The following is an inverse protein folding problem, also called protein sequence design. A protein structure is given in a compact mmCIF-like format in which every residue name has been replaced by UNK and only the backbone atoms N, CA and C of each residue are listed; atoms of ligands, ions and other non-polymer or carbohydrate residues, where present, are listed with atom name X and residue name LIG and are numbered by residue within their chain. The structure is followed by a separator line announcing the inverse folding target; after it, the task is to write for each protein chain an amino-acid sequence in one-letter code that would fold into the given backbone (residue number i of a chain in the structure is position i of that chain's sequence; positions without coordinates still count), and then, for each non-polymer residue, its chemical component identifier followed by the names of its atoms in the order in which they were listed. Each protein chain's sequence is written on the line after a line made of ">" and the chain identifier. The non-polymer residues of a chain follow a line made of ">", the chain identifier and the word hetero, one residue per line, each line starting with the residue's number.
data_IF_104348974636
#
_entry.id   IF_104348974636
#
_cell.length_a   1.000
_cell.length_b   1.000
_cell.length_c   1.000
_cell.angle_alpha   90.00
_cell.angle_beta   90.00
_cell.angle_gamma   90.00
#
_symmetry.space_group_name_H-M   'P 1'
#
loop_
_entity.id
_entity.type
_entity.pdbx_description
1 polymer ?
#
# COMPACT_ATOMS: atom_id res chain seq x y z
N UNK A 1 -5.12 23.43 -26.61
CA UNK A 1 -4.98 23.14 -25.53
C UNK A 1 -3.21 23.32 -24.75
N UNK A 2 -3.47 24.13 -23.89
CA UNK A 2 -2.13 24.01 -23.39
C UNK A 2 -1.99 22.85 -22.99
N UNK A 3 -0.34 22.90 -22.75
CA UNK A 3 0.17 21.60 -22.01
C UNK A 3 0.03 22.11 -20.14
N UNK A 4 -0.65 21.42 -19.50
CA UNK A 4 -0.77 21.26 -18.14
C UNK A 4 0.62 20.99 -17.67
N UNK A 5 1.50 22.07 -17.40
CA UNK A 5 2.68 22.33 -16.97
C UNK A 5 3.04 21.87 -15.41
N UNK A 6 1.69 21.49 -15.11
CA UNK A 6 1.86 20.89 -13.15
C UNK A 6 1.59 19.30 -13.59
N UNK A 7 1.01 18.50 -14.96
CA UNK A 7 1.06 17.54 -14.95
C UNK A 7 1.98 16.58 -15.61
N UNK A 8 3.58 17.43 -15.11
CA UNK A 8 4.88 16.58 -15.42
C UNK A 8 5.34 15.08 -15.03
N UNK A 9 5.47 14.48 -15.39
CA UNK A 9 5.67 12.64 -15.10
C UNK A 9 7.04 13.31 -14.05
N UNK A 10 7.32 12.45 -12.85
CA UNK A 10 7.84 12.24 -12.16
C UNK A 10 9.55 11.97 -12.62
N UNK A 11 10.66 12.69 -11.97
CA UNK A 11 11.74 11.70 -12.43
C UNK A 11 11.68 10.89 -11.90
N UNK A 12 12.57 9.95 -12.82
CA UNK A 12 12.18 8.37 -12.54
C UNK A 12 14.21 8.37 -12.68
N UNK A 13 15.18 7.49 -11.52
CA UNK A 13 16.38 7.21 -11.59
C UNK A 13 16.41 5.05 -10.99
N UNK A 14 16.82 4.85 -11.71
CA UNK A 14 17.36 2.97 -11.28
C UNK A 14 17.46 3.37 -9.53
N UNK A 15 17.59 1.66 -9.61
CA UNK A 15 18.53 1.75 -8.45
C UNK A 15 19.21 2.46 -7.71
N UNK A 16 19.44 2.98 -6.40
CA UNK A 16 20.56 3.23 -6.15
C UNK A 16 21.20 2.72 -4.58
N UNK A 17 22.24 2.73 -4.01
CA UNK A 17 22.74 2.94 -2.79
C UNK A 17 22.31 3.60 -2.00
N UNK A 18 23.04 3.55 -0.17
CA UNK A 18 22.03 4.58 0.84
C UNK A 18 23.36 5.75 0.57
N UNK A 19 24.28 5.67 0.28
CA UNK A 19 25.12 7.02 0.24
C UNK A 19 24.70 7.56 -1.25
N UNK A 20 24.45 7.16 -1.85
CA UNK A 20 23.78 8.37 -2.99
C UNK A 20 22.64 8.73 -3.07
N UNK A 21 21.35 7.62 -2.28
CA UNK A 21 20.18 7.89 -1.78
C UNK A 21 20.33 9.66 -0.68
N UNK A 22 21.41 9.61 -0.12
CA UNK A 22 21.36 10.31 0.80
C UNK A 22 21.89 11.65 0.78
N UNK A 23 23.02 11.59 -0.39
CA UNK A 23 23.91 13.26 -1.26
C UNK A 23 23.04 13.47 -2.67
N UNK A 24 22.15 12.51 -3.19
CA UNK A 24 21.49 13.43 -3.91
C UNK A 24 20.10 13.06 -3.70
N UNK A 25 18.95 12.77 -2.88
CA UNK A 25 17.70 12.27 -3.21
C UNK A 25 17.28 12.88 -2.02
N UNK A 26 17.40 12.28 -0.68
CA UNK A 26 17.13 12.40 0.58
C UNK A 26 16.61 13.96 1.08
N UNK A 27 17.36 15.17 1.01
CA UNK A 27 17.29 16.10 0.76
C UNK A 27 17.19 17.44 0.07
N UNK A 28 16.27 16.49 -1.11
CA UNK A 28 16.37 17.53 -2.53
C UNK A 28 14.85 18.08 -2.45
N UNK A 29 14.26 17.33 -1.37
CA UNK A 29 12.31 18.07 -1.60
C UNK A 29 11.54 17.81 -2.57
N UNK A 30 12.03 16.76 -3.21
CA UNK A 30 11.35 16.66 -4.59
C UNK A 30 10.97 15.29 -4.77
N UNK A 31 9.91 14.90 -5.76
CA UNK A 31 9.46 13.75 -5.54
C UNK A 31 9.68 12.78 -6.93
N UNK A 32 10.61 11.90 -6.61
CA UNK A 32 11.14 10.80 -7.70
C UNK A 32 10.93 9.41 -7.59
N UNK A 33 10.82 8.95 -8.47
CA UNK A 33 10.81 7.28 -8.30
C UNK A 33 11.95 6.22 -9.15
N UNK A 34 12.18 5.37 -7.49
CA UNK A 34 13.72 4.95 -7.78
C UNK A 34 13.30 3.42 -8.53
N UNK A 35 13.20 2.94 -10.04
CA UNK A 35 13.17 1.28 -10.65
C UNK A 35 13.93 0.90 -10.03
N UNK A 36 13.23 -0.11 -9.74
CA UNK A 36 13.84 -1.92 -9.54
C UNK A 36 14.56 -1.34 -7.87
N UNK A 37 14.30 -0.58 -7.15
CA UNK A 37 14.80 -0.36 -5.73
C UNK A 37 14.82 -1.65 -4.92
N UNK A 38 13.46 -2.13 -4.76
CA UNK A 38 13.05 -3.33 -4.42
C UNK A 38 12.77 -4.81 -5.20
N UNK A 39 13.21 -4.58 -5.94
CA UNK A 39 13.03 -5.89 -6.99
C UNK A 39 13.29 -6.98 -6.60
N UNK A 40 14.64 -7.01 -5.56
CA UNK A 40 14.88 -8.29 -5.19
C UNK A 40 14.86 -8.53 -3.98
N UNK A 41 13.12 -7.87 -3.60
CA UNK A 41 12.53 -8.22 -2.45
C UNK A 41 11.92 -9.72 -2.02
N UNK A 42 11.99 -10.51 -1.32
CA UNK A 42 11.08 -11.87 -1.41
C UNK A 42 9.79 -11.76 -1.38
N UNK A 43 8.94 -10.87 -1.11
CA UNK A 43 7.98 -10.21 -1.20
C UNK A 43 7.29 -9.80 -2.65
N UNK A 44 8.46 -9.07 -3.62
CA UNK A 44 8.46 -8.77 -4.90
C UNK A 44 8.34 -10.13 -5.68
N UNK A 45 9.27 -10.78 -5.39
CA UNK A 45 9.43 -11.91 -5.84
C UNK A 45 8.30 -13.48 -5.58
N UNK A 46 7.90 -13.11 -4.66
CA UNK A 46 6.73 -14.05 -4.51
C UNK A 46 5.33 -14.05 -5.00
N UNK A 47 5.56 -12.00 -5.52
CA UNK A 47 3.87 -11.92 -6.00
C UNK A 47 4.15 -11.71 -7.43
N UNK A 48 5.40 -11.89 -8.37
CA UNK A 48 5.78 -12.21 -9.31
C UNK A 48 4.54 -13.68 -9.71
N UNK A 49 4.41 -14.10 -8.51
CA UNK A 49 3.23 -15.14 -8.81
C UNK A 49 1.68 -15.75 -9.00
N UNK A 50 1.79 -14.37 -8.80
CA UNK A 50 0.30 -13.34 -8.45
C UNK A 50 -0.38 -13.29 -7.17
N UNK A 51 -1.40 -12.57 -6.98
CA UNK A 51 -2.12 -12.55 -5.43
C UNK A 51 -1.96 -13.62 -4.79
N UNK A 52 -2.55 -14.80 -4.90
CA UNK A 52 -2.24 -15.92 -3.96
C UNK A 52 -0.80 -16.30 -3.29
N UNK A 53 0.22 -16.17 -4.38
CA UNK A 53 1.39 -16.25 -3.60
C UNK A 53 2.35 -14.29 -2.93
N UNK A 54 1.19 -13.87 -3.13
CA UNK A 54 1.71 -12.58 -2.43
C UNK A 54 0.68 -12.91 -0.96
N UNK A 55 -0.34 -13.36 -1.13
CA UNK A 55 -0.59 -13.17 -0.10
C UNK A 55 -0.65 -14.24 1.26
N UNK A 56 -0.08 -15.76 0.34
CA UNK A 56 0.74 -16.73 1.03
C UNK A 56 2.08 -16.24 2.10
N UNK A 57 3.02 -15.32 1.15
CA UNK A 57 4.44 -14.91 1.76
C UNK A 57 3.77 -14.09 2.81
N UNK A 58 2.58 -13.14 2.42
CA UNK A 58 2.45 -11.79 3.79
C UNK A 58 1.92 -12.77 4.86
N UNK A 59 1.32 -14.12 4.90
CA UNK A 59 1.03 -14.89 5.90
C UNK A 59 1.98 -15.40 6.73
N UNK A 60 3.07 -15.64 6.19
CA UNK A 60 4.09 -16.09 6.75
C UNK A 60 4.34 -15.17 8.42
N UNK A 61 4.34 -13.71 7.81
CA UNK A 61 4.32 -12.57 8.87
C UNK A 61 3.23 -12.20 9.55
N UNK A 62 2.29 -13.18 9.65
CA UNK A 62 0.96 -12.60 10.46
C UNK A 62 0.80 -12.36 11.95
N UNK A 63 1.17 -11.37 12.40
CA UNK A 63 1.05 -11.12 14.07
C UNK A 63 0.08 -11.92 14.68
N UNK A 64 -1.01 -11.97 14.37
CA UNK A 64 -2.05 -12.49 15.12
C UNK A 64 -3.08 -11.14 15.51
N UNK A 65 -2.99 -10.11 15.45
CA UNK A 65 -3.36 -8.54 15.63
C UNK A 65 -4.62 -8.54 14.93
N UNK A 66 -5.69 -8.03 14.82
CA UNK A 66 -6.25 -7.42 13.30
C UNK A 66 -6.19 -6.52 13.23
N UNK A 67 -6.79 -6.37 12.29
CA UNK A 67 -6.75 -4.60 11.09
C UNK A 67 -7.51 -4.15 11.21
N UNK A 68 -7.93 -2.86 10.52
CA UNK A 68 -9.03 -2.30 10.50
C UNK A 68 -8.98 -2.11 8.92
N UNK A 69 -10.15 -2.72 8.41
CA UNK A 69 -10.65 -2.81 7.39
C UNK A 69 -11.58 -1.27 6.83
N UNK A 70 -11.64 -0.26 5.74
CA UNK A 70 -12.87 0.27 5.50
C UNK A 70 -13.55 -1.27 4.26
N UNK A 71 -14.56 -1.25 4.35
CA UNK A 71 -15.10 -2.07 3.42
C UNK A 71 -16.49 -1.17 2.59
N UNK A 72 -16.42 -1.19 1.34
CA UNK A 72 -17.58 -0.14 0.90
C UNK A 72 -18.03 -0.72 -0.31
N UNK A 73 -19.33 -0.83 -0.32
CA UNK A 73 -20.39 -1.00 -2.00
C UNK A 73 -19.66 -1.07 -2.93
N UNK A 74 -19.69 -1.92 -3.94
CA UNK A 74 -19.03 -1.38 -5.85
C UNK A 74 -18.95 0.05 -5.96
N UNK A 75 -20.40 0.68 -5.87
CA UNK A 75 -20.96 1.60 -6.45
C UNK A 75 -19.89 2.79 -6.00
N UNK A 76 -19.35 2.71 -5.15
CA UNK A 76 -18.37 3.88 -4.64
C UNK A 76 -17.24 4.03 -5.63
N UNK A 77 -16.99 2.86 -6.25
CA UNK A 77 -15.50 3.03 -7.40
C UNK A 77 -13.97 3.24 -6.24
N UNK A 78 -14.39 2.59 -5.17
CA UNK A 78 -12.41 2.52 -4.39
C UNK A 78 -12.97 4.25 -3.87
N UNK A 79 -13.85 5.31 -3.91
CA UNK A 79 -13.91 6.50 -3.38
C UNK A 79 -14.30 6.18 -1.37
N UNK A 80 -14.11 6.09 -0.63
CA UNK A 80 -14.21 6.38 0.57
C UNK A 80 -14.73 7.87 1.07
N UNK A 81 -15.87 8.13 1.33
CA UNK A 81 -16.62 9.15 1.61
C UNK A 81 -17.62 9.20 1.97
N UNK A 82 -18.77 10.48 2.54
CA UNK A 82 -19.78 10.91 3.05
C UNK A 82 -20.95 9.88 1.73
N UNK A 83 -21.62 9.27 2.68
CA UNK A 83 -22.51 9.35 1.64
C UNK A 83 -23.84 10.45 0.86
N UNK A 84 -24.54 10.04 -0.05
CA UNK A 84 -24.82 11.10 -0.50
C UNK A 84 -26.16 12.09 0.69
N UNK A 85 -26.53 11.47 1.42
CA UNK A 85 -26.99 12.33 2.01
C UNK A 85 -26.64 13.25 3.10
N UNK A 86 -25.27 12.81 3.05
CA UNK A 86 -24.06 13.50 3.75
C UNK A 86 -24.35 13.37 5.04
N UNK A 87 -25.09 12.26 5.82
CA UNK A 87 -25.92 11.47 6.85
C UNK A 87 -24.45 10.67 7.96
N UNK A 88 -23.72 9.80 7.19
CA UNK A 88 -22.50 9.01 7.14
C UNK A 88 -21.82 8.69 6.46
N UNK A 89 -21.09 7.61 6.39
CA UNK A 89 -20.00 7.27 5.60
C UNK A 89 -20.44 6.47 4.84
N UNK A 90 -19.89 6.53 3.35
CA UNK A 90 -20.43 5.47 2.70
C UNK A 90 -19.39 3.61 2.33
N UNK A 91 -19.21 4.00 3.90
CA UNK A 91 -18.50 2.59 3.92
C UNK A 91 -18.48 2.04 5.39
N UNK A 92 -18.04 1.35 5.49
CA UNK A 92 -17.88 0.24 7.41
C UNK A 92 -16.73 0.53 7.85
N UNK A 93 -16.20 0.64 9.16
CA UNK A 93 -14.82 0.19 9.53
C UNK A 93 -14.91 -1.18 10.38
N UNK A 94 -14.02 -2.21 10.40
CA UNK A 94 -14.32 -3.28 11.02
C UNK A 94 -12.83 -3.71 11.45
N UNK A 95 -12.70 -4.53 12.40
CA UNK A 95 -11.36 -4.93 13.03
C UNK A 95 -11.44 -6.45 12.42
N UNK A 96 -10.48 -7.20 11.35
CA UNK A 96 -10.67 -7.93 10.99
C UNK A 96 -9.41 -8.79 11.29
N UNK A 97 -9.16 -10.14 11.19
CA UNK A 97 -7.75 -10.82 11.13
C UNK A 97 -7.46 -10.67 9.46
N UNK A 98 -6.34 -10.64 9.86
CA UNK A 98 -5.03 -10.47 8.61
C UNK A 98 -5.34 -11.45 7.08
N UNK A 99 -5.74 -12.64 7.78
CA UNK A 99 -5.63 -14.05 6.83
C UNK A 99 -7.20 -13.80 6.01
N UNK A 100 -8.14 -13.19 7.10
CA UNK A 100 -9.27 -12.75 6.79
C UNK A 100 -9.76 -12.45 5.21
N UNK A 101 -8.92 -10.72 5.77
CA UNK A 101 -8.75 -9.78 4.58
C UNK A 101 -8.39 -10.17 3.28
N UNK A 102 -7.26 -11.08 3.62
CA UNK A 102 -6.43 -11.66 2.17
C UNK A 102 -7.28 -12.64 1.82
N UNK A 103 -7.82 -13.38 2.30
CA UNK A 103 -8.64 -14.62 1.70
C UNK A 103 -9.92 -14.00 1.07
N UNK A 104 -10.14 -13.14 1.36
CA UNK A 104 -11.44 -12.73 1.07
C UNK A 104 -11.02 -11.30 -0.52
N UNK A 105 -10.32 -11.00 -0.22
CA UNK A 105 -9.26 -10.38 -0.89
C UNK A 105 -9.30 -11.59 -2.22
N UNK A 106 -8.47 -12.50 -2.46
CA UNK A 106 -8.65 -13.33 -3.23
C UNK A 106 -9.69 -14.16 -4.16
N UNK A 107 -10.60 -14.14 -3.25
CA UNK A 107 -11.77 -14.40 -3.27
C UNK A 107 -12.81 -13.77 -4.43
N UNK A 108 -12.41 -12.12 -3.94
CA UNK A 108 -12.90 -11.45 -5.16
C UNK A 108 -11.78 -10.92 -6.39
N UNK A 109 -10.95 -11.70 -6.55
CA UNK A 109 -10.00 -11.13 -7.53
C UNK A 109 -10.32 -10.60 -9.00
N UNK A 110 -11.26 -11.66 -9.45
CA UNK A 110 -11.30 -11.31 -11.04
C UNK A 110 -13.60 -10.65 -11.05
N UNK A 111 -13.74 -10.20 -9.93
CA UNK A 111 -15.22 -10.00 -9.77
C UNK A 111 -15.29 -8.98 -9.70
N UNK A 112 -16.28 -8.10 -10.95
CA UNK A 112 -16.22 -6.90 -11.26
C UNK A 112 -17.22 -6.17 -10.50
N UNK A 113 -17.95 -7.11 -9.38
CA UNK A 113 -18.85 -6.51 -8.36
C UNK A 113 -18.38 -6.65 -7.19
N UNK A 114 -17.04 -6.95 -6.88
CA UNK A 114 -16.40 -7.06 -5.65
C UNK A 114 -16.77 -5.76 -4.87
N UNK A 115 -16.43 -6.15 -3.35
CA UNK A 115 -16.89 -5.24 -2.35
C UNK A 115 -15.26 -4.23 -2.19
N UNK A 116 -15.65 -2.99 -2.00
CA UNK A 116 -14.41 -2.20 -2.06
C UNK A 116 -13.54 -2.77 -0.54
N UNK A 117 -12.18 -3.08 -0.56
CA UNK A 117 -11.54 -3.85 0.74
C UNK A 117 -10.41 -3.01 0.97
N UNK A 118 -10.20 -2.46 2.27
CA UNK A 118 -8.93 -1.28 2.37
C UNK A 118 -8.75 -1.31 3.74
N UNK A 119 -7.46 -1.91 4.44
CA UNK A 119 -6.79 -1.66 5.28
C UNK A 119 -5.59 -0.53 4.66
N UNK A 120 -5.97 0.65 5.42
CA UNK A 120 -4.94 1.66 5.03
C UNK A 120 -3.98 2.29 6.31
N UNK A 121 -2.76 2.02 5.69
CA UNK A 121 -1.42 2.54 6.94
C UNK A 121 -1.32 1.99 8.38
N UNK A 122 -1.57 0.29 7.61
CA UNK A 122 -1.24 -0.33 9.24
C UNK A 122 0.38 -0.90 9.14
N UNK A 123 0.14 -0.63 11.15
CA UNK A 123 1.47 -0.58 11.33
C UNK A 123 2.42 -2.26 11.14
N UNK A 124 3.56 -2.24 10.37
CA UNK A 124 3.91 -3.57 9.82
C UNK A 124 4.51 -4.19 11.38
N UNK A 125 5.39 -3.30 12.15
CA UNK A 125 6.11 -3.80 13.38
C UNK A 125 5.09 -5.06 14.24
N UNK A 126 3.72 -4.42 14.59
CA UNK A 126 2.67 -5.75 15.07
C UNK A 126 1.89 -6.55 14.13
N UNK A 127 1.30 -6.39 13.08
CA UNK A 127 0.54 -6.61 11.71
C UNK A 127 1.03 -7.77 11.45
N UNK A 128 2.72 -7.82 10.81
CA UNK A 128 3.46 -8.43 10.19
C UNK A 128 4.73 -8.72 10.59
N UNK A 129 5.42 -9.41 12.11
CA UNK A 129 6.54 -8.77 12.80
C UNK A 129 7.84 -10.33 12.01
N UNK A 130 8.77 -9.41 11.66
CA UNK A 130 9.55 -9.59 10.34
C UNK A 130 9.94 -9.44 9.35
N UNK A 131 8.94 -8.34 8.77
CA UNK A 131 9.13 -8.59 7.39
C UNK A 131 9.96 -7.07 7.03
N UNK A 132 10.67 -6.17 8.03
CA UNK A 132 11.23 -5.49 7.51
C UNK A 132 12.82 -5.84 7.58
N UNK A 133 13.05 -7.26 8.29
CA UNK A 133 13.53 -7.88 7.79
C UNK A 133 13.74 -8.69 7.03
N UNK A 134 13.19 -9.14 6.44
CA UNK A 134 12.76 -9.77 5.38
C UNK A 134 13.13 -9.47 4.10
N UNK A 135 12.82 -8.16 4.10
CA UNK A 135 12.36 -6.99 3.12
C UNK A 135 13.26 -5.77 3.33
N UNK A 136 14.54 -5.78 3.80
CA UNK A 136 15.20 -4.39 3.88
C UNK A 136 15.07 -3.73 2.89
N UNK A 137 15.09 -2.68 2.92
CA UNK A 137 15.00 -1.05 2.35
C UNK A 137 16.67 -0.87 2.40
N UNK A 138 17.75 -0.77 1.96
CA UNK A 138 18.82 -0.59 2.11
C UNK A 138 19.25 1.32 2.11
N UNK A 139 18.42 1.83 2.40
CA UNK A 139 18.54 3.62 2.34
C UNK A 139 18.31 4.38 3.60
N UNK A 140 18.84 5.10 3.77
CA UNK A 140 19.21 5.95 4.71
C UNK A 140 17.34 6.58 5.27
N UNK A 141 16.87 6.47 6.17
CA UNK A 141 15.62 6.69 6.18
C UNK A 141 15.51 7.09 7.88
N UNK A 142 15.64 8.42 8.45
CA UNK A 142 16.10 8.71 9.71
C UNK A 142 14.21 8.57 10.43
N UNK A 143 14.34 8.10 11.24
CA UNK A 143 12.63 7.84 12.06
C UNK A 143 11.42 7.38 11.07
N UNK A 144 12.09 6.90 10.02
CA UNK A 144 11.14 6.21 9.13
C UNK A 144 10.19 5.03 10.01
N UNK A 145 8.81 4.98 9.94
CA UNK A 145 8.13 3.47 9.94
C UNK A 145 7.52 3.20 8.98
N UNK A 146 7.83 1.76 8.94
CA UNK A 146 6.76 0.69 7.99
C UNK A 146 5.58 0.83 8.42
N UNK A 147 4.69 1.15 7.34
CA UNK A 147 3.31 0.69 7.40
C UNK A 147 3.11 0.05 5.90
N UNK A 148 1.86 -0.61 5.80
CA UNK A 148 1.53 -1.54 4.43
C UNK A 148 0.45 -1.15 4.32
N UNK A 149 -0.19 -1.02 2.82
CA UNK A 149 -1.76 -1.11 2.63
C UNK A 149 -1.87 -2.08 1.78
N UNK A 150 -3.20 -2.70 2.50
CA UNK A 150 -3.51 -4.22 1.80
C UNK A 150 -5.08 -3.68 1.24
N UNK A 151 -5.58 -3.96 0.13
CA UNK A 151 -6.99 -3.90 -0.60
C UNK A 151 -6.82 -4.48 -2.02
N UNK A 152 -7.77 -3.65 -2.87
CA UNK A 152 -8.45 -4.01 -3.76
C UNK A 152 -8.60 -2.71 -4.68
N UNK A 153 -8.71 -2.24 -5.81
CA UNK A 153 -8.57 -1.02 -6.85
C UNK A 153 -9.70 0.34 -5.93
N UNK A 154 -9.02 1.17 -5.30
CA UNK A 154 -9.23 2.13 -4.17
C UNK A 154 -8.89 3.72 -4.60
N UNK A 155 -9.16 4.86 -4.60
CA UNK A 155 -9.44 5.86 -5.13
C UNK A 155 -9.02 6.89 -3.51
N UNK A 156 -7.96 7.08 -3.59
CA UNK A 156 -6.88 7.91 -2.16
C UNK A 156 -7.48 9.34 -2.49
N UNK A 157 -8.17 10.10 -1.43
CA UNK A 157 -7.93 11.47 -1.81
C UNK A 157 -6.90 11.82 -1.28
N UNK A 158 -6.13 13.24 -2.07
CA UNK A 158 -5.43 14.19 -1.97
C UNK A 158 -5.03 14.30 -0.26
N UNK A 159 -3.95 13.93 -0.07
CA UNK A 159 -2.92 14.59 1.63
C UNK A 159 -2.30 14.76 1.65
N UNK A 160 -0.96 15.10 2.66
CA UNK A 160 0.01 14.75 3.40
C UNK A 160 0.35 14.39 4.10
N UNK A 161 1.19 13.78 4.25
CA UNK A 161 2.40 12.97 5.62
C UNK A 161 2.85 14.32 6.38
N UNK A 162 2.96 14.13 7.58
CA UNK A 162 3.52 14.58 8.72
C UNK A 162 4.55 14.13 9.52
#
# INVERSE_FOLDING_TARGET
>A
MSNLDWARPLAERARVDSATFEAEILNRGEPVVLRAQVSAWPSVVAARGGARHAAHYMEKFDGGVPVQVMAGRPEIQGRFFYDDAVQGFNFNRQMVPLRLLLSELLRFENDPAAPVLYAGSAPTGQLLPGWSEANPLDLTLPGAKARVWIGNATRISTHYDG
#
